data_IF_608517180508
#
_entry.id   IF_608517180508
#
_cell.length_a   1.000
_cell.length_b   1.000
_cell.length_c   1.000
_cell.angle_alpha   90.00
_cell.angle_beta   90.00
_cell.angle_gamma   90.00
#
_symmetry.space_group_name_H-M   'P 1'
#
loop_
_entity.id
_entity.type
_entity.pdbx_description
1 polymer ?
#
# COMPACT_ATOMS: atom_id res chain seq x y z
N UNK A 1 -54.69 -15.63 -2.44
CA UNK A 1 -53.70 -14.55 -3.14
C UNK A 1 -53.28 -13.96 -1.88
N UNK A 2 -53.85 -12.87 -1.21
CA UNK A 2 -52.99 -12.15 -0.53
C UNK A 2 -51.47 -12.65 0.25
N UNK A 3 -51.18 -13.56 1.08
CA UNK A 3 -50.24 -14.42 1.50
C UNK A 3 -49.23 -14.60 0.65
N UNK A 4 -49.47 -14.87 -0.38
CA UNK A 4 -48.71 -15.53 -1.71
C UNK A 4 -48.21 -14.14 -1.96
N UNK A 5 -48.39 -13.31 -2.14
CA UNK A 5 -47.99 -12.20 -2.95
C UNK A 5 -47.20 -11.22 -2.01
N UNK A 6 -47.20 -11.17 -0.20
CA UNK A 6 -47.03 -10.94 0.95
C UNK A 6 -45.49 -11.46 1.34
N UNK A 7 -45.62 -12.58 0.86
CA UNK A 7 -43.95 -13.82 0.99
C UNK A 7 -43.16 -13.34 -0.16
N UNK A 8 -43.68 -13.33 -1.33
CA UNK A 8 -42.93 -12.46 -2.20
C UNK A 8 -42.36 -11.25 -2.36
N UNK A 9 -42.84 -10.21 -2.04
CA UNK A 9 -42.50 -8.83 -1.60
C UNK A 9 -41.73 -8.92 -0.33
N UNK A 10 -41.52 -9.98 0.85
CA UNK A 10 -40.77 -9.92 1.69
C UNK A 10 -39.64 -9.91 1.11
N UNK A 11 -39.84 -11.36 0.30
CA UNK A 11 -38.52 -12.02 -0.10
C UNK A 11 -37.81 -11.11 -0.83
N UNK A 12 -38.24 -10.65 -1.73
CA UNK A 12 -37.65 -9.38 -2.69
C UNK A 12 -37.26 -8.27 -1.74
N UNK A 13 -37.50 -7.92 -0.61
CA UNK A 13 -36.57 -6.92 0.12
C UNK A 13 -35.54 -7.46 0.36
N UNK A 14 -35.70 -8.76 1.40
CA UNK A 14 -34.35 -9.52 2.10
C UNK A 14 -33.31 -9.60 0.88
N UNK A 15 -33.69 -9.65 -0.26
CA UNK A 15 -32.31 -9.66 -1.54
C UNK A 15 -31.64 -8.40 -1.78
N UNK A 16 -32.34 -7.35 -1.84
CA UNK A 16 -31.99 -6.06 -1.66
C UNK A 16 -31.11 -5.62 -0.57
N UNK A 17 -30.86 -5.95 0.56
CA UNK A 17 -30.25 -6.02 1.58
C UNK A 17 -29.10 -6.55 1.74
N UNK A 18 -28.67 -7.20 0.30
CA UNK A 18 -27.11 -7.56 0.24
C UNK A 18 -26.17 -6.62 -0.58
N UNK A 19 -27.15 -5.15 -0.37
CA UNK A 19 -26.05 -3.73 -1.04
C UNK A 19 -25.81 -2.54 -0.07
N UNK A 20 -26.37 -3.01 1.06
CA UNK A 20 -26.35 -1.77 2.57
C UNK A 20 -25.46 -2.59 3.51
N UNK A 21 -24.25 -3.01 2.86
CA UNK A 21 -23.05 -3.20 3.49
C UNK A 21 -22.25 -1.61 3.88
N UNK A 22 -21.64 -1.55 4.86
CA UNK A 22 -21.01 -0.53 5.09
C UNK A 22 -19.74 -0.24 3.96
N UNK A 23 -19.52 0.80 3.44
CA UNK A 23 -18.38 1.24 2.52
C UNK A 23 -17.66 0.62 2.87
N UNK A 24 -16.85 -0.56 1.95
CA UNK A 24 -15.28 -0.55 2.42
C UNK A 24 -14.48 0.41 1.99
N UNK A 25 -14.08 1.11 3.07
CA UNK A 25 -13.26 1.82 2.79
C UNK A 25 -11.98 2.14 3.91
N UNK A 26 -10.45 2.40 3.29
CA UNK A 26 -9.31 1.79 3.83
C UNK A 26 -9.22 2.71 5.38
N UNK A 27 -10.06 3.28 5.61
CA UNK A 27 -10.50 3.86 7.08
C UNK A 27 -10.05 3.37 8.07
N UNK A 28 -8.91 3.70 9.24
CA UNK A 28 -8.25 2.52 10.21
C UNK A 28 -7.59 1.67 9.79
N UNK A 29 -6.81 2.17 8.22
CA UNK A 29 -5.65 0.68 8.25
C UNK A 29 -4.75 2.12 8.95
N UNK A 30 -3.14 1.28 9.36
CA UNK A 30 -2.31 2.05 10.14
C UNK A 30 -0.95 2.18 8.41
N UNK A 31 -1.10 3.53 8.36
CA UNK A 31 -0.25 4.17 7.24
C UNK A 31 1.30 3.56 7.90
N UNK A 32 1.91 2.96 6.52
CA UNK A 32 3.57 2.98 6.81
C UNK A 32 4.62 3.93 7.50
N UNK A 33 5.35 3.67 7.86
CA UNK A 33 6.33 4.58 8.59
C UNK A 33 7.18 4.64 6.93
N UNK A 34 8.04 5.89 6.81
CA UNK A 34 8.74 5.95 5.80
C UNK A 34 9.83 5.44 5.54
N UNK A 35 9.88 4.99 4.47
CA UNK A 35 10.90 4.36 4.42
C UNK A 35 12.77 4.54 5.08
N UNK A 36 13.05 5.63 4.89
CA UNK A 36 14.12 6.46 5.54
C UNK A 36 14.11 6.18 6.75
N UNK A 37 13.06 5.94 7.96
CA UNK A 37 12.90 6.66 8.97
C UNK A 37 14.02 5.36 9.67
N UNK A 38 14.17 3.97 8.95
CA UNK A 38 14.69 2.84 9.32
C UNK A 38 14.22 1.70 10.19
N UNK A 39 14.63 0.79 10.36
CA UNK A 39 14.27 -0.27 11.03
C UNK A 39 14.78 -0.48 12.50
N UNK A 40 15.35 0.66 12.95
CA UNK A 40 16.33 0.28 14.35
C UNK A 40 17.58 -0.58 14.39
N UNK A 41 17.35 -1.37 13.20
CA UNK A 41 18.56 -2.45 13.60
C UNK A 41 19.83 -2.04 13.55
N UNK A 42 21.29 -2.69 14.10
CA UNK A 42 22.58 -2.48 13.22
C UNK A 42 22.89 -2.76 12.06
N UNK A 43 22.11 -3.50 11.53
CA UNK A 43 22.23 -4.06 10.28
C UNK A 43 21.90 -3.08 8.76
N UNK A 44 21.93 -1.59 9.17
CA UNK A 44 22.12 -0.54 7.85
C UNK A 44 23.09 -0.54 7.25
N UNK A 45 23.53 0.12 6.05
CA UNK A 45 25.07 0.59 6.00
C UNK A 45 25.64 1.81 6.31
N UNK A 46 26.86 1.70 6.63
CA UNK A 46 27.52 2.68 7.61
C UNK A 46 27.28 4.22 6.51
N UNK A 47 27.11 4.06 5.56
CA UNK A 47 26.97 5.23 4.82
C UNK A 47 25.83 6.11 4.71
N UNK A 48 24.95 5.73 5.58
CA UNK A 48 23.78 6.22 5.96
C UNK A 48 22.84 6.37 6.95
N UNK A 49 22.31 7.29 7.56
CA UNK A 49 21.43 7.04 9.40
C UNK A 49 20.13 7.27 9.44
N UNK A 50 19.36 6.28 10.40
CA UNK A 50 18.21 6.87 10.09
C UNK A 50 17.81 8.13 10.56
N UNK A 51 16.27 8.11 9.50
CA UNK A 51 15.94 9.73 9.61
C UNK A 51 16.60 10.44 8.81
N UNK A 52 17.68 9.96 8.30
CA UNK A 52 18.03 10.78 6.94
C UNK A 52 17.57 10.44 5.64
N UNK A 53 16.43 11.55 5.35
CA UNK A 53 15.77 10.99 3.77
C UNK A 53 17.06 11.67 2.84
N UNK A 54 18.05 12.35 3.03
CA UNK A 54 19.06 12.60 1.88
C UNK A 54 19.86 11.65 1.32
N UNK A 55 20.58 11.15 2.97
CA UNK A 55 21.56 10.53 2.32
C UNK A 55 20.78 8.83 1.58
N UNK A 56 19.74 8.54 2.43
CA UNK A 56 18.69 7.17 1.86
C UNK A 56 18.77 7.06 0.30
N UNK A 57 18.28 8.39 0.08
CA UNK A 57 17.71 8.92 -1.45
C UNK A 57 18.79 8.73 -2.05
N UNK A 58 20.06 9.17 -1.63
CA UNK A 58 21.08 9.52 -2.80
C UNK A 58 22.03 7.93 -2.47
N UNK A 59 21.57 7.16 -1.72
CA UNK A 59 22.29 5.98 -1.88
C UNK A 59 21.27 5.06 -3.00
N UNK A 60 19.95 5.41 -2.86
CA UNK A 60 19.23 4.40 -3.69
C UNK A 60 19.21 4.96 -4.91
N UNK A 61 19.49 6.46 -5.33
CA UNK A 61 20.03 6.49 -6.59
C UNK A 61 21.52 6.61 -7.67
N UNK A 62 22.17 6.25 -6.35
CA UNK A 62 23.65 5.58 -6.76
C UNK A 62 23.36 4.12 -6.82
N UNK A 63 22.47 3.32 -6.13
CA UNK A 63 22.46 1.90 -6.65
C UNK A 63 22.11 1.80 -8.23
N UNK A 64 20.76 2.82 -8.38
CA UNK A 64 20.12 2.41 -9.28
C UNK A 64 21.44 2.92 -10.94
N UNK A 65 22.04 3.59 -10.67
CA UNK A 65 23.25 4.10 -11.93
C UNK A 65 24.06 3.01 -11.84
N UNK A 66 24.09 2.22 -11.05
CA UNK A 66 25.25 0.73 -11.22
C UNK A 66 24.33 -0.37 -11.87
N UNK A 67 23.32 -0.33 -11.98
CA UNK A 67 21.75 -1.26 -12.38
C UNK A 67 22.22 -0.51 -14.01
N UNK A 68 22.25 0.42 -14.10
CA UNK A 68 22.01 1.31 -15.32
C UNK A 68 22.55 0.95 -16.38
N UNK A 69 22.46 0.05 -17.98
CA UNK A 69 23.00 -0.75 -18.52
C UNK A 69 23.61 1.04 -19.31
N UNK A 70 22.97 1.74 -19.60
CA UNK A 70 23.01 2.92 -20.91
C UNK A 70 24.09 3.57 -19.72
N UNK A 71 24.55 3.59 -18.57
CA UNK A 71 25.08 3.89 -17.75
C UNK A 71 26.88 3.12 -17.63
N UNK A 72 26.29 2.21 -18.01
CA UNK A 72 27.65 1.09 -17.27
C UNK A 72 28.38 0.94 -18.86
N UNK A 73 27.58 0.33 -19.97
CA UNK A 73 28.27 0.70 -21.51
C UNK A 73 28.78 2.76 -21.74
N UNK A 74 28.33 3.19 -21.47
CA UNK A 74 28.57 4.92 -21.69
C UNK A 74 30.23 4.95 -20.57
N UNK A 75 30.73 3.98 -19.05
CA UNK A 75 32.00 4.31 -18.39
C UNK A 75 33.02 3.20 -19.26
N UNK A 76 32.85 2.41 -19.86
CA UNK A 76 33.49 1.38 -20.56
C UNK A 76 34.33 2.41 -21.43
#
# INVERSE_FOLDING_TARGET
MKARAFVIAAGALALLAGCSEEPQTASGVKSDTPNYAGTGQPYALSDWKQGDKASWEQQLRTRNQTQNEYVRVRQQ
#
